data_IF_537601405477
#
_entry.id   IF_537601405477
#
_cell.length_a   1.000
_cell.length_b   1.000
_cell.length_c   1.000
_cell.angle_alpha   90.00
_cell.angle_beta   90.00
_cell.angle_gamma   90.00
#
_symmetry.space_group_name_H-M   'P 1'
#
loop_
_entity.id
_entity.type
_entity.pdbx_description
1 polymer ?
#
# COMPACT_ATOMS: atom_id res chain seq x y z
N UNK A 1 -20.49 -7.72 5.23
CA UNK A 1 -19.18 -7.37 4.65
C UNK A 1 -18.33 -6.77 5.80
N UNK A 2 -16.89 -7.23 5.24
CA UNK A 2 -15.67 -6.63 6.38
C UNK A 2 -15.05 -6.45 5.39
N UNK A 3 -14.89 -4.81 5.15
CA UNK A 3 -13.81 -4.48 3.87
C UNK A 3 -13.06 -3.42 4.39
N UNK A 4 -12.43 -4.07 5.64
CA UNK A 4 -11.69 -2.84 6.51
C UNK A 4 -10.18 -2.67 5.97
N UNK A 5 -10.11 -3.11 4.76
CA UNK A 5 -8.48 -2.80 4.36
C UNK A 5 -7.29 -3.38 5.46
N UNK A 6 -6.52 -2.57 5.73
CA UNK A 6 -5.43 -2.83 6.72
C UNK A 6 -5.93 -3.47 8.50
N UNK A 7 -7.65 -3.13 8.56
CA UNK A 7 -7.58 -3.35 9.87
C UNK A 7 -8.99 -4.92 9.65
N UNK A 8 -8.85 -5.53 8.77
CA UNK A 8 -10.00 -6.57 8.60
C UNK A 8 -9.53 -7.51 9.53
N UNK A 9 -7.93 -7.80 10.22
CA UNK A 9 -7.96 -8.70 10.72
C UNK A 9 -8.30 -8.32 12.11
N UNK A 10 -8.35 -7.38 12.94
CA UNK A 10 -8.08 -6.52 14.26
C UNK A 10 -9.90 -6.89 14.47
N UNK A 11 -10.99 -6.25 13.12
CA UNK A 11 -12.31 -6.89 13.37
C UNK A 11 -12.78 -8.32 13.31
N UNK A 12 -12.09 -8.94 12.92
CA UNK A 12 -11.77 -10.55 13.30
C UNK A 12 -11.74 -10.83 14.06
N UNK A 13 -10.56 -10.58 15.00
CA UNK A 13 -9.86 -10.84 16.50
C UNK A 13 -11.06 -9.91 17.31
N UNK A 14 -11.39 -9.14 17.13
CA UNK A 14 -12.39 -9.00 18.14
C UNK A 14 -13.81 -9.46 18.08
N UNK A 15 -14.03 -10.26 17.62
CA UNK A 15 -15.31 -11.08 17.05
C UNK A 15 -14.87 -12.23 17.74
N UNK A 16 -13.67 -13.12 17.91
CA UNK A 16 -13.23 -14.28 17.57
C UNK A 16 -13.32 -15.48 16.43
N UNK A 17 -13.20 -14.28 15.34
CA UNK A 17 -13.38 -15.39 14.07
C UNK A 17 -11.93 -15.74 13.58
N UNK A 18 -11.83 -16.73 13.51
CA UNK A 18 -10.44 -17.26 12.66
C UNK A 18 -10.57 -17.25 11.14
N UNK A 19 -9.89 -17.11 10.49
CA UNK A 19 -8.98 -16.93 9.18
C UNK A 19 -8.36 -17.64 8.87
N UNK A 20 -8.29 -17.96 7.14
CA UNK A 20 -6.67 -18.59 6.91
C UNK A 20 -6.06 -17.95 5.85
N UNK A 21 -6.57 -16.90 6.12
CA UNK A 21 -5.80 -15.45 5.63
C UNK A 21 -5.01 -14.81 6.66
N UNK A 22 -4.13 -14.08 6.44
CA UNK A 22 -3.20 -13.17 6.78
C UNK A 22 -2.43 -12.22 6.33
N UNK A 23 -2.07 -11.16 6.55
CA UNK A 23 -1.52 -10.11 6.20
C UNK A 23 -0.51 -9.45 6.74
N UNK A 24 0.25 -9.17 5.81
CA UNK A 24 2.11 -8.39 6.30
C UNK A 24 1.07 -6.71 5.97
N UNK A 25 1.31 -5.76 6.85
CA UNK A 25 1.30 -4.41 6.16
C UNK A 25 2.56 -3.66 6.16
N UNK A 26 2.29 -3.10 5.28
CA UNK A 26 3.80 -2.29 4.53
C UNK A 26 3.05 -0.90 4.25
N UNK A 27 3.58 -0.04 4.85
CA UNK A 27 3.80 1.51 4.97
C UNK A 27 4.63 2.06 3.50
N UNK A 28 3.92 2.81 2.67
CA UNK A 28 4.68 3.55 1.42
C UNK A 28 4.15 5.03 2.21
N UNK A 29 5.41 5.94 1.77
CA UNK A 29 5.45 7.41 1.87
C UNK A 29 5.68 8.03 0.73
N UNK A 30 5.19 9.05 0.19
CA UNK A 30 5.24 10.10 -0.75
C UNK A 30 5.58 11.07 -0.32
N UNK A 31 6.37 12.33 -1.23
CA UNK A 31 6.56 13.58 -0.67
C UNK A 31 6.21 14.52 -1.98
N UNK A 32 5.55 15.43 -1.45
CA UNK A 32 5.36 16.51 -2.26
C UNK A 32 6.51 17.67 -3.11
N UNK A 33 7.21 18.08 -3.61
CA UNK A 33 8.17 18.75 -4.03
C UNK A 33 7.92 19.84 -4.57
N UNK A 34 8.42 20.84 -4.47
CA UNK A 34 8.09 22.21 -5.41
C UNK A 34 9.26 22.06 -6.24
N UNK A 35 8.83 21.26 -7.23
CA UNK A 35 9.40 20.77 -8.46
C UNK A 35 8.40 20.79 -9.60
N UNK A 36 9.10 21.53 -10.81
CA UNK A 36 7.92 21.39 -11.90
C UNK A 36 8.70 20.46 -12.86
N UNK A 37 8.49 19.32 -13.23
CA UNK A 37 8.35 18.22 -14.49
C UNK A 37 7.45 18.17 -14.95
N UNK A 38 7.84 17.94 -16.81
CA UNK A 38 6.54 17.65 -17.77
C UNK A 38 6.37 16.91 -17.86
N UNK A 39 6.99 15.28 -17.41
CA UNK A 39 6.58 14.19 -18.12
C UNK A 39 6.80 13.23 -16.69
N UNK A 40 6.18 12.17 -16.38
CA UNK A 40 6.30 11.17 -15.45
C UNK A 40 7.93 10.69 -15.65
N UNK A 41 8.32 10.16 -14.72
CA UNK A 41 10.18 9.59 -14.53
C UNK A 41 9.48 8.04 -13.53
N UNK A 42 10.50 7.48 -14.17
CA UNK A 42 10.28 5.89 -13.33
C UNK A 42 11.86 5.58 -12.95
N UNK A 43 12.33 5.55 -11.61
CA UNK A 43 13.39 5.57 -11.50
C UNK A 43 13.44 4.31 -10.71
N UNK A 44 14.75 4.00 -10.82
CA UNK A 44 15.14 2.50 -9.91
C UNK A 44 16.21 2.64 -9.23
N UNK A 45 15.98 2.86 -8.22
CA UNK A 45 17.27 2.70 -6.78
C UNK A 45 18.16 1.37 -7.22
N UNK A 46 19.23 2.07 -7.35
CA UNK A 46 20.56 1.31 -7.19
C UNK A 46 20.93 0.59 -6.10
N UNK A 47 20.36 1.29 -4.54
CA UNK A 47 20.86 0.45 -3.41
C UNK A 47 19.70 -1.02 -3.45
N UNK A 48 18.84 -0.88 -3.54
CA UNK A 48 17.81 -2.05 -3.87
C UNK A 48 16.80 -2.71 -4.79
N UNK A 49 16.93 -2.00 -5.43
CA UNK A 49 16.04 -2.37 -6.91
C UNK A 49 14.39 -1.65 -6.89
N UNK A 50 14.39 -1.18 -5.94
CA UNK A 50 12.85 -0.25 -5.79
C UNK A 50 13.11 0.43 -6.78
N UNK A 51 11.24 0.58 -7.50
CA UNK A 51 10.79 1.60 -8.46
C UNK A 51 10.48 2.97 -7.32
N UNK A 52 10.61 4.10 -7.90
CA UNK A 52 10.17 5.40 -7.38
C UNK A 52 9.79 5.83 -8.43
N UNK A 53 8.70 6.68 -8.77
CA UNK A 53 7.70 7.42 -9.30
C UNK A 53 8.35 8.88 -9.54
N UNK A 54 8.70 9.73 -10.32
CA UNK A 54 8.18 10.61 -10.04
C UNK A 54 7.34 11.59 -10.87
N UNK A 55 5.86 12.15 -10.59
CA UNK A 55 4.84 12.34 -11.27
C UNK A 55 4.47 13.59 -11.00
N UNK A 56 3.96 14.50 -12.33
CA UNK A 56 3.96 16.12 -12.59
C UNK A 56 2.54 16.34 -11.79
N UNK A 57 2.65 16.82 -10.41
CA UNK A 57 1.36 17.75 -10.09
C UNK A 57 1.31 19.12 -10.03
N UNK A 58 0.75 19.46 -11.33
CA UNK A 58 0.81 21.14 -11.47
C UNK A 58 2.10 21.58 -11.62
N UNK A 59 2.30 22.72 -10.59
CA UNK A 59 3.53 23.01 -10.82
C UNK A 59 4.40 22.36 -9.62
N UNK A 60 3.88 20.82 -8.56
CA UNK A 60 4.43 20.27 -8.11
C UNK A 60 5.12 19.24 -8.90
N UNK A 61 6.08 18.13 -7.83
CA UNK A 61 6.06 16.69 -8.45
C UNK A 61 6.18 15.67 -6.73
N UNK A 62 4.77 14.92 -7.09
CA UNK A 62 4.57 13.60 -6.32
C UNK A 62 5.80 12.71 -6.60
N UNK A 63 6.48 12.49 -5.34
CA UNK A 63 7.85 11.38 -5.32
C UNK A 63 7.15 10.25 -4.63
N UNK A 64 7.47 9.04 -5.35
CA UNK A 64 7.50 7.56 -4.21
C UNK A 64 7.67 6.49 -5.18
N UNK A 65 6.99 5.41 -4.40
CA UNK A 65 6.82 5.48 -3.01
C UNK A 65 7.93 4.58 -2.25
N UNK A 66 8.32 4.81 -1.04
CA UNK A 66 8.90 3.70 0.20
C UNK A 66 7.99 2.56 -0.02
N UNK A 67 8.56 1.27 1.19
CA UNK A 67 8.55 0.39 1.61
C UNK A 67 8.77 0.02 2.97
N UNK A 68 8.13 -0.13 4.08
CA UNK A 68 8.87 -0.20 5.55
C UNK A 68 7.29 -1.14 5.63
N UNK A 69 7.79 -2.40 6.56
CA UNK A 69 6.91 -3.36 7.25
C UNK A 69 6.46 -2.10 8.23
N UNK A 70 5.19 -2.69 9.03
CA UNK A 70 3.98 -1.55 9.22
C UNK A 70 3.47 -2.40 10.62
N UNK A 71 2.98 -2.07 12.01
CA UNK A 71 2.17 -2.72 12.60
C UNK A 71 0.91 -1.85 12.75
N UNK A 72 0.23 -2.02 13.07
CA UNK A 72 -1.32 -1.35 12.72
C UNK A 72 -1.27 -0.51 13.86
N UNK A 73 -0.78 -0.26 15.23
CA UNK A 73 -0.88 0.63 15.91
C UNK A 73 0.00 1.52 16.15
N UNK A 74 1.25 1.59 14.84
CA UNK A 74 2.19 2.19 14.79
C UNK A 74 1.50 3.52 13.57
N UNK A 75 1.95 4.94 13.99
CA UNK A 75 1.73 5.84 13.40
C UNK A 75 1.33 5.85 11.72
N UNK A 76 0.52 6.00 10.93
CA UNK A 76 0.36 6.20 9.33
C UNK A 76 1.15 7.71 8.91
N UNK A 77 2.66 7.69 9.24
CA UNK A 77 3.37 9.14 8.77
C UNK A 77 4.49 8.48 8.14
N UNK A 78 4.79 10.02 7.57
CA UNK A 78 6.54 9.76 6.42
C UNK A 78 7.60 9.71 7.35
N UNK A 79 8.40 9.02 7.55
CA UNK A 79 9.80 9.53 8.54
C UNK A 79 10.68 9.75 7.84
N UNK A 80 11.72 10.40 8.97
CA UNK A 80 12.96 11.02 8.30
C UNK A 80 13.53 10.00 7.02
N UNK A 81 13.95 8.98 7.77
CA UNK A 81 14.26 8.14 7.35
C UNK A 81 13.43 7.63 5.46
N UNK A 82 12.63 7.97 5.65
CA UNK A 82 11.98 7.65 4.27
C UNK A 82 12.09 8.92 3.31
N UNK A 83 11.96 10.01 4.07
CA UNK A 83 12.68 11.91 3.41
C UNK A 83 13.72 11.53 3.12
N UNK A 84 14.64 11.16 3.55
CA UNK A 84 16.28 11.29 3.40
C UNK A 84 16.53 10.10 1.97
N UNK A 85 15.82 8.72 2.45
CA UNK A 85 15.52 7.81 1.10
C UNK A 85 15.44 8.04 -0.37
N UNK A 86 14.04 9.14 -0.36
CA UNK A 86 13.79 9.13 -1.49
C UNK A 86 14.26 10.60 -2.18
N UNK A 87 15.25 11.41 -0.92
CA UNK A 87 15.26 12.51 -2.15
C UNK A 87 16.88 12.21 -1.95
N UNK A 88 17.74 11.29 -1.51
CA UNK A 88 18.63 10.67 -2.20
C UNK A 88 18.60 10.34 -3.25
N UNK A 89 17.51 8.88 -3.69
CA UNK A 89 17.11 8.48 -4.96
C UNK A 89 17.65 9.83 -6.09
N UNK A 90 16.45 10.94 -5.85
CA UNK A 90 16.18 11.93 -6.89
C UNK A 90 17.36 12.15 -7.14
N UNK A 91 18.09 12.92 -6.59
CA UNK A 91 19.34 13.55 -6.39
C UNK A 91 20.75 12.32 -6.80
N UNK A 92 20.51 11.51 -6.89
CA UNK A 92 21.24 10.23 -7.58
C UNK A 92 20.90 10.40 -9.21
N UNK A 93 20.15 10.46 -9.71
CA UNK A 93 19.42 10.83 -10.58
C UNK A 93 19.03 12.50 -11.58
N UNK A 94 19.03 13.26 -10.96
CA UNK A 94 18.75 14.77 -11.29
C UNK A 94 19.77 15.56 -11.18
N UNK A 95 20.33 16.35 -11.11
CA UNK A 95 21.09 17.24 -10.09
C UNK A 95 20.96 18.59 -10.02
N UNK A 96 20.05 18.45 -9.04
CA UNK A 96 18.85 19.15 -8.33
C UNK A 96 19.19 20.02 -7.06
N UNK A 97 19.58 18.79 -6.40
CA UNK A 97 19.73 19.05 -4.81
C UNK A 97 19.00 19.72 -4.00
N UNK A 98 17.80 18.63 -4.18
CA UNK A 98 16.61 18.62 -3.53
C UNK A 98 17.20 18.13 -2.18
N UNK A 99 16.37 18.88 -1.00
CA UNK A 99 16.89 18.98 0.57
C UNK A 99 15.43 18.69 1.02
N UNK A 100 15.03 18.75 2.42
CA UNK A 100 13.61 18.83 3.20
C UNK A 100 12.99 20.23 3.06
N UNK A 101 13.84 21.24 2.61
CA UNK A 101 13.17 22.64 2.44
C UNK A 101 12.61 22.68 1.31
N UNK A 102 12.79 22.02 0.20
CA UNK A 102 11.72 21.41 -0.96
C UNK A 102 10.51 20.90 -1.23
N UNK A 103 10.38 20.15 0.50
CA UNK A 103 9.21 19.19 0.78
C UNK A 103 8.19 20.28 0.93
N UNK A 104 6.74 20.42 0.17
CA UNK A 104 5.80 21.07 0.34
C UNK A 104 4.55 20.40 1.27
N UNK A 105 4.66 19.25 0.57
CA UNK A 105 3.68 18.51 1.87
C UNK A 105 4.40 17.12 1.72
N UNK A 106 3.77 15.99 2.54
CA UNK A 106 4.13 14.65 2.21
C UNK A 106 2.71 13.90 3.18
N UNK A 107 2.64 12.91 3.22
CA UNK A 107 1.34 11.46 3.02
C UNK A 107 2.06 9.85 3.42
N UNK A 108 1.63 9.06 3.94
CA UNK A 108 1.69 7.69 3.98
C UNK A 108 0.68 7.24 4.16
N UNK A 109 0.53 5.76 3.49
CA UNK A 109 -0.60 4.90 3.47
C UNK A 109 0.12 3.51 3.73
N UNK A 110 -0.88 2.47 4.23
CA UNK A 110 -0.68 1.23 4.45
C UNK A 110 -1.15 0.80 3.43
N UNK A 111 -0.40 -0.79 3.06
CA UNK A 111 -0.88 -1.63 2.09
C UNK A 111 -1.12 -2.93 2.96
N UNK A 112 -2.49 -3.46 2.92
CA UNK A 112 -2.68 -5.07 3.43
C UNK A 112 -1.74 -6.02 2.05
N UNK A 113 -1.02 -6.68 2.56
CA UNK A 113 -0.13 -8.10 1.62
C UNK A 113 -1.18 -8.88 2.20
N UNK A 114 -2.09 -9.92 1.37
CA UNK A 114 -2.27 -10.99 1.75
C UNK A 114 -1.73 -12.49 1.50
N UNK A 115 -2.03 -13.08 2.36
CA UNK A 115 -1.50 -14.77 2.62
C UNK A 115 -2.16 -15.37 2.97
N UNK A 116 -1.87 -16.47 2.88
CA UNK A 116 -2.18 -17.89 3.34
C UNK A 116 -1.71 -18.25 4.72
N UNK A 117 -2.67 -18.27 5.71
CA UNK A 117 -1.56 -18.46 6.95
C UNK A 117 -0.65 -19.76 7.30
N UNK A 118 -1.00 -20.68 6.52
CA UNK A 118 -1.02 -21.94 6.19
C UNK A 118 0.55 -22.44 5.42
N UNK A 119 1.18 -20.84 4.70
CA UNK A 119 1.79 -21.01 3.55
C UNK A 119 3.15 -20.60 4.62
N UNK A 120 4.13 -21.61 4.40
CA UNK A 120 5.59 -21.06 4.96
C UNK A 120 6.33 -19.82 4.60
N UNK A 121 6.14 -19.73 3.50
CA UNK A 121 6.53 -19.00 2.49
C UNK A 121 6.32 -17.72 2.25
N UNK A 122 6.92 -16.84 2.68
CA UNK A 122 7.10 -15.00 3.28
C UNK A 122 7.05 -14.61 1.42
N UNK A 123 7.47 -15.26 0.40
CA UNK A 123 7.99 -14.81 -0.92
C UNK A 123 6.61 -15.22 -1.86
N UNK A 124 5.60 -15.46 -1.12
CA UNK A 124 4.14 -15.87 -2.30
C UNK A 124 3.14 -14.39 -1.31
N UNK A 125 3.61 -13.80 -0.58
CA UNK A 125 2.82 -12.23 -0.38
C UNK A 125 2.68 -12.06 -1.75
N UNK A 126 1.07 -11.97 -1.87
CA UNK A 126 0.50 -11.58 -2.72
C UNK A 126 -0.13 -9.96 -2.93
N UNK A 127 -0.03 -9.08 -3.84
CA UNK A 127 -0.70 -7.83 -3.51
C UNK A 127 -2.30 -7.90 -4.60
N UNK A 128 -2.77 -9.18 -4.61
CA UNK A 128 -3.95 -9.97 -4.72
C UNK A 128 -5.07 -10.04 -3.86
N UNK A 129 -6.08 -9.89 -4.13
CA UNK A 129 -7.18 -9.87 -2.90
C UNK A 129 -7.96 -11.22 -2.70
N UNK A 130 -8.03 -11.90 -1.17
CA UNK A 130 -9.18 -13.01 -1.34
C UNK A 130 -10.20 -12.69 -0.47
N UNK A 131 -10.91 -13.34 -1.33
CA UNK A 131 -12.35 -13.66 -0.13
C UNK A 131 -12.72 -15.00 0.63
N UNK A 132 -13.04 -14.42 1.82
CA UNK A 132 -13.53 -15.59 2.81
C UNK A 132 -14.67 -15.26 3.71
N UNK A 133 -15.76 -16.74 3.12
CA UNK A 133 -17.25 -16.44 4.14
C UNK A 133 -16.94 -17.28 5.03
N UNK A 134 -17.07 -16.41 6.21
CA UNK A 134 -17.32 -17.22 7.48
C UNK A 134 -18.42 -17.08 8.16
N UNK A 135 -19.51 -18.05 7.79
CA UNK A 135 -20.87 -17.88 8.31
C UNK A 135 -21.39 -17.16 7.12
N UNK A 136 -21.81 -15.96 7.91
CA UNK A 136 -22.69 -14.80 7.44
C UNK A 136 -21.96 -13.89 7.26
N UNK A 137 -20.47 -13.75 7.20
CA UNK A 137 -19.67 -12.57 6.84
C UNK A 137 -19.03 -12.49 6.29
N UNK A 138 -19.16 -12.06 4.82
CA UNK A 138 -17.84 -12.11 3.72
C UNK A 138 -16.64 -11.10 3.81
N UNK A 139 -15.46 -11.86 4.17
CA UNK A 139 -14.10 -10.92 4.79
C UNK A 139 -13.46 -10.58 3.05
N UNK A 140 -12.77 -9.20 3.10
CA UNK A 140 -12.23 -9.10 2.32
C UNK A 140 -10.98 -8.78 2.34
N UNK A 141 -9.75 -9.43 2.35
CA UNK A 141 -8.22 -8.96 2.21
C UNK A 141 -7.36 -8.44 1.08
N UNK A 142 -6.64 -7.73 1.45
CA UNK A 142 -6.00 -7.02 0.43
C UNK A 142 -6.93 -6.12 -0.99
N UNK A 143 -6.02 -6.43 -1.84
CA UNK A 143 -6.70 -5.58 -3.28
C UNK A 143 -6.40 -4.54 -3.69
N UNK A 144 -5.91 -4.47 -5.08
CA UNK A 144 -5.76 -3.11 -5.77
C UNK A 144 -7.13 -2.14 -6.34
N UNK A 145 -7.13 -0.77 -6.12
CA UNK A 145 -7.64 0.12 -7.08
C UNK A 145 -7.98 -0.57 -8.15
N UNK A 146 -7.25 -0.63 -8.77
CA UNK A 146 -7.41 -1.38 -10.42
C UNK A 146 -8.23 -2.46 -10.60
N UNK A 147 -8.05 -3.12 -9.64
CA UNK A 147 -9.28 -4.49 -9.22
C UNK A 147 -10.95 -4.23 -8.70
N UNK A 148 -10.75 -3.52 -8.35
CA UNK A 148 -11.97 -2.94 -6.91
C UNK A 148 -13.10 -3.11 -7.60
N UNK A 149 -13.78 -2.72 -8.99
CA UNK A 149 -14.45 -3.23 -9.59
C UNK A 149 -14.81 -4.64 -9.76
N UNK A 150 -13.98 -5.16 -10.29
CA UNK A 150 -14.20 -6.64 -10.31
C UNK A 150 -13.50 -7.56 -9.07
N UNK A 151 -13.55 -6.71 -8.00
CA UNK A 151 -13.67 -7.89 -7.17
C UNK A 151 -15.08 -7.09 -6.19
N UNK A 152 -15.64 -6.31 -6.26
CA UNK A 152 -16.80 -5.84 -6.39
C UNK A 152 -18.19 -6.69 -7.01
N UNK A 153 -17.81 -7.16 -8.33
CA UNK A 153 -18.85 -8.41 -8.78
C UNK A 153 -18.70 -9.14 -8.23
N UNK A 154 -17.38 -10.03 -8.09
CA UNK A 154 -17.33 -11.50 -7.06
C UNK A 154 -17.80 -11.42 -5.69
N UNK A 155 -17.84 -10.24 -5.23
CA UNK A 155 -18.74 -9.96 -3.78
C UNK A 155 -19.93 -9.99 -3.60
N UNK A 156 -20.52 -9.19 -5.26
CA UNK A 156 -22.46 -9.14 -5.44
C UNK A 156 -22.52 -10.94 -5.55
N UNK A 157 -21.94 -11.12 -6.51
CA UNK A 157 -22.22 -12.67 -6.98
C UNK A 157 -21.94 -13.48 -5.68
N UNK A 158 -21.50 -13.47 -4.83
CA UNK A 158 -21.13 -14.48 -3.30
C UNK A 158 -22.47 -13.88 -2.40
N UNK A 159 -22.77 -12.74 -2.37
CA UNK A 159 -24.06 -12.71 -1.79
C UNK A 159 -25.52 -13.56 -1.70
N UNK A 160 -25.58 -12.67 -3.90
CA UNK A 160 -26.71 -13.81 -4.08
C UNK A 160 -26.72 -14.97 -4.02
N UNK A 161 -26.02 -15.93 -4.19
CA UNK A 161 -25.69 -17.17 -4.00
C UNK A 161 -26.01 -17.82 -2.72
N UNK A 162 -25.60 -16.83 -1.68
CA UNK A 162 -25.67 -17.19 -0.11
C UNK A 162 -27.01 -17.10 0.38
N UNK A 163 -27.70 -16.02 -0.55
CA UNK A 163 -29.15 -15.46 -0.12
C UNK A 163 -30.19 -16.05 -0.04
N UNK A 164 -30.20 -17.01 -1.18
CA UNK A 164 -31.27 -18.00 -1.20
C UNK A 164 -31.51 -19.45 -0.50
#
# INVERSE_FOLDING_TARGET
INAAGPWTKELLNKNNINSKFDMSLVRGSHLIVNLKIQCPLVLQSEKDGRIIFMLPLKNLCLIGTTEHKHLIKDPIVCTQIERDYLLNIINSYVDLHLTSKDIVDEYAGVRPLVFNSNTKDISKISRDSAIELNQSLINIFGGKWTSGLSLGHKVSNMIETNSG
#
